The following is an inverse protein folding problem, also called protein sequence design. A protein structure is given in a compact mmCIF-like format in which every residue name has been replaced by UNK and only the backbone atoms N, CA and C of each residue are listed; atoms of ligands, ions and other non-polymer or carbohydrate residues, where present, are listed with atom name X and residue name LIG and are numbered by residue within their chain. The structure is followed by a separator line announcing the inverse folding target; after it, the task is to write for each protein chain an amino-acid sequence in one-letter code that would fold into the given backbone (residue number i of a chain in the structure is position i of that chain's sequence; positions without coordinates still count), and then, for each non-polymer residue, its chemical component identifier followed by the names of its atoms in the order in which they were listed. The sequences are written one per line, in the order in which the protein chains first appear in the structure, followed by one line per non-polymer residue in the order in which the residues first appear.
data_IF_718454045884
#
_entry.id   IF_718454045884
#
_cell.length_a   1.000
_cell.length_b   1.000
_cell.length_c   1.000
_cell.angle_alpha   90.00
_cell.angle_beta   90.00
_cell.angle_gamma   90.00
#
_symmetry.space_group_name_H-M   'P 1'
#
loop_
_entity.id
_entity.type
_entity.pdbx_description
1 polymer ?
#
# COMPACT_ATOMS: atom_id res chain seq x y z
N UNK A 1 -31.01 -14.26 27.59
CA UNK A 1 -29.96 -14.36 27.00
C UNK A 1 -29.28 -13.36 26.34
N UNK A 2 -28.11 -12.77 26.18
CA UNK A 2 -27.78 -11.04 25.06
C UNK A 2 -27.22 -12.40 24.16
N UNK A 3 -27.94 -11.93 22.54
CA UNK A 3 -27.03 -12.54 21.15
C UNK A 3 -25.71 -12.12 21.42
N UNK A 4 -24.69 -13.11 21.48
CA UNK A 4 -23.46 -13.13 21.35
C UNK A 4 -23.19 -12.35 19.85
N UNK A 5 -22.46 -10.60 19.82
CA UNK A 5 -22.16 -10.04 18.95
C UNK A 5 -20.99 -10.93 17.76
N UNK A 6 -20.96 -11.38 16.99
CA UNK A 6 -20.23 -12.02 16.02
C UNK A 6 -19.12 -11.07 15.59
N UNK A 7 -18.08 -10.79 16.75
CA UNK A 7 -16.81 -10.10 16.43
C UNK A 7 -15.78 -10.72 14.85
N UNK A 8 -16.03 -10.17 13.85
CA UNK A 8 -15.68 -10.73 12.54
C UNK A 8 -13.71 -10.39 12.88
N UNK A 9 -13.12 -11.56 12.94
CA UNK A 9 -11.86 -11.19 13.15
C UNK A 9 -11.95 -10.80 11.33
N UNK A 10 -11.34 -9.43 11.13
CA UNK A 10 -11.36 -9.30 9.42
C UNK A 10 -9.48 -10.11 9.63
N UNK A 11 -9.95 -10.98 9.19
CA UNK A 11 -8.40 -11.69 8.64
C UNK A 11 -8.31 -10.58 7.32
N UNK A 12 -6.89 -10.12 7.49
CA UNK A 12 -6.08 -8.91 7.03
C UNK A 12 -5.45 -9.99 5.69
N UNK A 13 -6.43 -10.19 4.86
CA UNK A 13 -5.70 -10.75 3.44
C UNK A 13 -4.66 -10.24 3.05
N UNK A 14 -3.89 -11.22 2.90
CA UNK A 14 -2.59 -10.24 3.04
C UNK A 14 -2.27 -8.59 1.70
N UNK A 15 -1.90 -8.04 2.08
CA UNK A 15 -2.36 -6.80 1.30
C UNK A 15 -1.87 -6.53 0.02
N UNK A 16 -0.73 -7.50 -0.29
CA UNK A 16 -0.05 -7.58 -1.32
C UNK A 16 -0.47 -8.29 -2.74
N UNK A 17 0.08 -7.97 -3.64
CA UNK A 17 -0.95 -8.14 -5.27
C UNK A 17 0.23 -8.34 -6.45
N UNK A 18 0.32 -9.01 -7.04
CA UNK A 18 1.17 -8.58 -8.50
C UNK A 18 0.33 -8.89 -9.27
N UNK A 19 0.50 -7.74 -10.10
CA UNK A 19 -0.15 -6.81 -11.15
C UNK A 19 1.41 -6.70 -12.34
N UNK A 20 1.48 -7.26 -13.23
CA UNK A 20 2.03 -7.18 -14.51
C UNK A 20 3.40 -7.59 -14.02
N UNK A 21 3.97 -8.25 -13.27
CA UNK A 21 4.92 -8.74 -12.91
C UNK A 21 5.94 -7.52 -11.59
N UNK A 22 5.10 -6.61 -11.33
CA UNK A 22 5.19 -5.87 -9.85
C UNK A 22 4.39 -6.12 -8.63
N UNK A 23 5.26 -6.41 -7.55
CA UNK A 23 4.30 -6.27 -6.48
C UNK A 23 3.83 -5.09 -6.14
N UNK A 24 3.03 -5.12 -5.45
CA UNK A 24 1.84 -3.65 -5.13
C UNK A 24 1.41 -4.39 -3.40
N UNK A 25 1.75 -3.40 -2.74
CA UNK A 25 0.77 -3.52 -1.72
C UNK A 25 -0.61 -2.46 -1.18
N UNK A 26 -2.01 -2.72 -0.83
CA UNK A 26 -3.04 -2.24 -0.78
C UNK A 26 -2.60 -1.50 0.92
N UNK A 27 -2.39 -0.23 0.67
CA UNK A 27 -2.56 0.95 2.18
C UNK A 27 -3.89 0.78 2.78
N UNK A 28 -4.01 1.51 4.18
CA UNK A 28 -5.21 1.39 4.67
C UNK A 28 -5.89 2.54 4.09
N UNK A 29 -5.71 3.48 3.48
CA UNK A 29 -6.58 4.20 2.54
C UNK A 29 -6.65 3.59 0.89
N UNK A 30 -6.97 2.58 0.86
CA UNK A 30 -7.74 1.94 -0.11
C UNK A 30 -6.35 2.07 -1.20
N UNK A 31 -5.69 2.58 -1.25
CA UNK A 31 -4.46 3.23 -2.62
C UNK A 31 -3.87 1.76 -2.44
N UNK A 32 -3.31 1.67 -3.83
CA UNK A 32 -2.36 0.30 -3.97
C UNK A 32 -0.61 0.99 -4.31
N UNK A 33 -0.05 0.99 -3.66
CA UNK A 33 1.38 1.19 -4.09
C UNK A 33 2.11 0.68 -4.25
N UNK A 34 2.89 0.53 -5.23
CA UNK A 34 4.42 -0.27 -5.66
C UNK A 34 5.05 -0.83 -5.05
N UNK A 35 5.68 -1.93 -4.42
CA UNK A 35 6.90 -2.14 -3.68
C UNK A 35 8.25 -1.94 -4.42
N UNK A 36 8.74 -0.83 -3.91
CA UNK A 36 10.04 -0.56 -4.92
C UNK A 36 11.44 -1.35 -4.32
N UNK A 37 11.73 -1.38 -5.37
CA UNK A 37 13.15 -2.31 -5.71
C UNK A 37 14.64 -1.80 -4.85
N UNK A 38 15.15 -1.98 -4.51
CA UNK A 38 16.27 -1.75 -3.59
C UNK A 38 16.90 -0.39 -4.18
N UNK A 39 17.28 -0.78 -5.26
CA UNK A 39 18.03 -0.07 -6.25
C UNK A 39 17.14 1.55 -6.67
N UNK A 40 15.67 1.34 -7.12
CA UNK A 40 15.15 2.46 -7.15
C UNK A 40 14.89 3.45 -6.03
N UNK A 41 14.53 2.56 -4.58
CA UNK A 41 15.09 3.67 -3.42
C UNK A 41 15.83 4.47 -3.57
N UNK A 42 16.55 4.92 -3.48
CA UNK A 42 17.49 5.93 -4.07
C UNK A 42 16.65 7.15 -4.49
N UNK A 43 16.90 7.22 -5.91
CA UNK A 43 16.15 7.96 -6.78
C UNK A 43 14.72 8.24 -6.53
N UNK A 44 13.95 7.54 -6.26
CA UNK A 44 12.49 7.72 -5.35
C UNK A 44 12.76 8.66 -4.69
N UNK A 45 13.33 8.15 -3.46
CA UNK A 45 13.92 9.63 -2.67
C UNK A 45 13.90 10.88 -2.21
N UNK A 46 15.08 10.57 -3.65
CA UNK A 46 15.47 11.98 -4.13
C UNK A 46 14.07 13.11 -4.98
N UNK A 47 14.14 12.54 -5.71
CA UNK A 47 12.76 13.03 -6.63
C UNK A 47 12.33 13.56 -5.49
N UNK A 48 11.09 12.43 -4.61
CA UNK A 48 10.48 13.16 -3.21
C UNK A 48 10.93 13.88 -2.41
N UNK A 49 12.04 14.42 -2.13
CA UNK A 49 12.89 15.26 -1.83
C UNK A 49 12.88 16.79 -2.21
N UNK A 50 13.10 16.77 -3.65
CA UNK A 50 13.52 17.54 -4.74
C UNK A 50 11.71 18.34 -4.73
N UNK A 51 11.00 17.79 -4.39
CA UNK A 51 9.34 17.74 -4.79
C UNK A 51 9.08 17.75 -6.26
N UNK A 52 10.15 16.99 -6.99
CA UNK A 52 9.46 16.63 -8.38
C UNK A 52 8.66 15.55 -8.70
N UNK A 53 8.36 14.65 -7.65
CA UNK A 53 7.02 13.32 -7.12
C UNK A 53 5.96 14.15 -5.72
N UNK A 54 5.09 14.17 -6.06
CA UNK A 54 4.46 14.87 -4.70
C UNK A 54 3.16 14.97 -5.22
N UNK A 55 2.29 14.90 -5.70
CA UNK A 55 1.13 15.49 -6.35
C UNK A 55 -0.27 14.94 -5.59
N UNK A 56 -1.12 15.60 -4.89
CA UNK A 56 -1.98 15.31 -4.30
C UNK A 56 -2.99 14.76 -5.46
N UNK A 57 -3.04 13.37 -5.24
CA UNK A 57 -4.26 12.36 -6.56
C UNK A 57 -5.71 13.15 -5.32
N UNK A 58 -6.30 13.68 -6.16
CA UNK A 58 -7.42 13.83 -5.82
C UNK A 58 -8.41 12.90 -6.49
#
# INVERSE_FOLDING_TARGET
MKALEKKQLAICVTPFMLISGDLYKLGRDEVLCRCVLEHERKNIMEEAHGGIAGGHYV
#
